data_IF_314169539744
#
_entry.id   IF_314169539744
#
_cell.length_a   1.000
_cell.length_b   1.000
_cell.length_c   1.000
_cell.angle_alpha   90.00
_cell.angle_beta   90.00
_cell.angle_gamma   90.00
#
_symmetry.space_group_name_H-M   'P 1'
#
loop_
_entity.id
_entity.type
_entity.pdbx_description
1 polymer ?
#
# COMPACT_ATOMS: atom_id res chain seq x y z
N UNK A 1 -7.11 3.47 28.43
CA UNK A 1 -7.67 3.50 27.36
C UNK A 1 -6.64 4.50 26.31
N UNK A 2 -5.00 4.69 27.01
CA UNK A 2 -4.72 5.51 26.12
C UNK A 2 -3.36 4.67 24.85
N UNK A 3 -2.90 3.58 25.63
CA UNK A 3 -2.20 3.12 24.61
C UNK A 3 -2.55 2.06 23.54
N UNK A 4 -3.52 1.67 23.44
CA UNK A 4 -4.29 1.31 22.33
C UNK A 4 -4.81 2.16 21.25
N UNK A 5 -4.71 3.55 21.28
CA UNK A 5 -4.68 4.63 20.54
C UNK A 5 -3.75 4.93 19.93
N UNK A 6 -2.17 5.39 20.57
CA UNK A 6 -1.49 5.46 20.26
C UNK A 6 -0.77 4.24 19.52
N UNK A 7 -0.43 2.71 19.47
CA UNK A 7 -0.64 2.00 18.91
C UNK A 7 -1.58 1.36 17.45
N UNK A 8 -2.55 1.75 17.56
CA UNK A 8 -3.42 2.22 16.97
C UNK A 8 -3.07 3.11 15.35
N UNK A 9 -2.68 4.20 16.16
CA UNK A 9 -1.67 5.45 14.90
C UNK A 9 -0.60 5.31 14.43
N UNK A 10 -0.09 4.41 15.23
CA UNK A 10 1.12 4.02 14.63
C UNK A 10 1.19 3.30 13.48
N UNK A 11 0.40 2.04 13.91
CA UNK A 11 0.07 0.85 12.62
C UNK A 11 -0.93 1.85 11.40
N UNK A 12 -1.42 2.90 11.49
CA UNK A 12 -1.91 3.76 10.26
C UNK A 12 -1.17 4.18 9.85
N UNK A 13 0.30 5.09 10.15
CA UNK A 13 1.42 5.74 9.48
C UNK A 13 2.14 4.77 9.24
N UNK A 14 2.23 3.66 9.69
CA UNK A 14 2.96 2.37 8.98
C UNK A 14 2.61 1.67 7.63
N UNK A 15 1.16 1.79 7.98
CA UNK A 15 0.64 1.82 6.44
C UNK A 15 0.46 2.27 5.23
N UNK A 16 0.34 3.54 5.73
CA UNK A 16 0.39 4.93 4.65
C UNK A 16 1.90 5.08 4.40
N UNK A 17 3.01 4.41 5.20
CA UNK A 17 4.35 5.03 4.47
C UNK A 17 4.85 3.65 3.46
N UNK A 18 3.84 2.21 4.38
CA UNK A 18 4.06 1.43 2.93
C UNK A 18 3.37 1.56 1.72
N UNK A 19 2.55 2.19 2.08
CA UNK A 19 1.68 2.72 0.68
C UNK A 19 2.88 3.23 -0.48
N UNK A 20 3.21 4.60 0.01
CA UNK A 20 4.56 5.60 -0.50
C UNK A 20 5.11 5.02 -0.35
N UNK A 21 5.98 4.03 -0.30
CA UNK A 21 7.56 2.89 -0.52
C UNK A 21 7.08 2.29 -1.56
N UNK A 22 5.69 2.19 -1.28
CA UNK A 22 5.53 0.59 -2.44
C UNK A 22 6.31 1.21 -4.11
N UNK A 23 6.76 -0.07 -4.43
CA UNK A 23 6.60 0.19 -5.94
C UNK A 23 5.33 -0.57 -7.01
N UNK A 24 5.43 1.02 -7.49
CA UNK A 24 3.65 1.04 -8.19
C UNK A 24 4.73 1.75 -9.84
N UNK A 25 4.78 -0.14 -10.56
CA UNK A 25 5.38 0.02 -11.97
C UNK A 25 4.36 0.72 -13.14
N UNK A 26 3.10 1.25 -12.83
CA UNK A 26 2.15 1.87 -13.45
C UNK A 26 2.14 3.00 -13.50
N UNK A 27 2.72 3.65 -12.18
CA UNK A 27 2.83 4.97 -12.12
C UNK A 27 4.65 5.53 -13.20
N UNK A 28 4.56 7.13 -13.81
CA UNK A 28 5.69 7.50 -14.03
C UNK A 28 6.62 7.14 -13.49
N UNK A 29 8.18 6.90 -13.87
CA UNK A 29 9.38 7.08 -13.74
C UNK A 29 9.51 8.81 -12.52
N UNK A 30 9.19 9.21 -13.25
CA UNK A 30 9.29 10.96 -12.97
C UNK A 30 8.50 11.54 -12.35
N UNK A 31 7.20 10.58 -11.80
CA UNK A 31 5.98 11.04 -10.85
C UNK A 31 7.07 11.76 -9.54
N UNK A 32 6.65 12.78 -9.23
CA UNK A 32 6.37 13.62 -7.91
C UNK A 32 5.92 13.13 -6.92
N UNK A 33 6.69 12.84 -5.11
CA UNK A 33 6.00 12.64 -3.94
C UNK A 33 4.59 13.16 -3.97
N UNK A 34 4.30 14.46 -4.03
CA UNK A 34 3.21 14.96 -4.30
C UNK A 34 2.37 14.59 -5.27
N UNK A 35 2.74 14.17 -6.27
CA UNK A 35 1.48 13.52 -7.48
C UNK A 35 1.00 12.05 -7.27
N UNK A 36 1.90 11.35 -7.08
CA UNK A 36 1.97 10.32 -5.97
C UNK A 36 1.09 10.07 -4.99
N UNK A 37 1.04 11.11 -3.82
CA UNK A 37 0.43 11.16 -2.69
C UNK A 37 -1.44 11.36 -3.26
N UNK A 38 -1.32 12.51 -4.34
CA UNK A 38 -2.40 13.01 -4.57
C UNK A 38 -3.03 11.55 -5.71
N UNK A 39 -2.74 11.11 -6.23
CA UNK A 39 -3.20 9.60 -7.05
C UNK A 39 -4.19 8.71 -6.08
N UNK A 40 -2.92 8.38 -4.91
CA UNK A 40 -2.91 7.60 -4.15
C UNK A 40 -4.17 8.06 -3.33
N UNK A 41 -3.93 9.29 -2.47
CA UNK A 41 -5.05 9.46 -1.98
C UNK A 41 -6.82 9.82 -2.57
N UNK A 42 -6.48 9.69 -3.69
CA UNK A 42 -8.08 9.59 -4.97
C UNK A 42 -8.40 8.04 -4.82
N UNK A 43 -7.89 6.69 -4.34
CA UNK A 43 -8.21 5.80 -4.91
C UNK A 43 -8.28 4.51 -3.41
N UNK A 44 -7.62 5.39 -2.72
CA UNK A 44 -8.14 5.15 -1.10
C UNK A 44 -7.83 5.98 0.09
N UNK A 45 -8.94 5.86 0.56
CA UNK A 45 -9.28 7.00 1.41
C UNK A 45 -8.32 6.49 2.75
N UNK A 46 -6.93 7.87 3.09
CA UNK A 46 -5.78 7.62 4.49
C UNK A 46 -6.43 7.90 5.66
N UNK A 47 -7.81 8.64 5.74
CA UNK A 47 -8.90 8.77 7.16
C UNK A 47 -9.09 8.06 7.41
N UNK A 48 -9.58 6.59 6.40
CA UNK A 48 -9.99 5.04 7.23
C UNK A 48 -9.21 4.30 7.52
N UNK A 49 -9.45 4.45 8.77
CA UNK A 49 -8.51 3.56 9.61
C UNK A 49 -8.34 1.46 9.19
N UNK A 50 -9.44 1.04 8.58
CA UNK A 50 -9.70 -0.43 8.60
C UNK A 50 -9.02 0.09 6.86
N UNK A 51 -9.31 0.56 6.01
CA UNK A 51 -8.95 0.49 4.64
C UNK A 51 -7.15 0.56 4.89
N UNK A 52 -7.07 1.72 5.76
CA UNK A 52 -5.52 1.71 5.80
C UNK A 52 -4.41 0.33 6.18
N UNK A 53 -5.26 0.25 7.48
CA UNK A 53 -4.84 -1.67 7.85
C UNK A 53 -4.74 -2.70 7.12
N UNK A 54 -5.94 -2.61 6.05
CA UNK A 54 -6.25 -3.54 5.02
C UNK A 54 -4.95 -3.39 4.04
N UNK A 55 -5.03 -2.26 3.40
CA UNK A 55 -3.73 -1.81 2.11
C UNK A 55 -2.72 -2.63 2.77
N UNK A 56 -1.98 -1.68 3.96
CA UNK A 56 -0.53 -2.23 4.62
C UNK A 56 -0.23 -3.17 4.83
N UNK A 57 -1.82 -3.97 5.49
CA UNK A 57 -1.26 -5.59 5.46
C UNK A 57 -1.04 -5.88 4.08
N UNK A 58 -2.12 -6.00 3.37
CA UNK A 58 -1.96 -6.62 1.89
C UNK A 58 -0.36 -6.14 1.15
N UNK A 59 0.11 -4.86 1.34
CA UNK A 59 1.27 -4.80 0.90
C UNK A 59 2.80 -5.65 1.51
N UNK A 60 2.65 -5.64 3.11
CA UNK A 60 3.18 -6.62 3.95
C UNK A 60 3.49 -7.55 2.83
N UNK A 61 2.04 -8.08 2.66
CA UNK A 61 1.78 -9.78 2.41
C UNK A 61 2.95 -9.90 0.54
N UNK A 62 2.58 -9.07 0.08
CA UNK A 62 3.09 -9.11 -1.16
C UNK A 62 4.48 -9.20 -1.16
N UNK A 63 5.03 -7.97 -0.05
CA UNK A 63 6.39 -8.10 -0.07
C UNK A 63 7.58 -9.21 0.48
N UNK A 64 6.62 -10.12 1.04
CA UNK A 64 7.20 -11.20 1.78
C UNK A 64 6.74 -12.70 0.31
N UNK A 65 6.34 -12.16 -0.36
CA UNK A 65 6.86 -12.82 -2.01
C UNK A 65 6.38 -14.38 -1.56
N UNK A 66 4.58 -13.83 -2.14
CA UNK A 66 3.66 -15.35 -2.49
C UNK A 66 2.81 -15.29 -2.84
N UNK A 67 2.26 -15.27 -4.29
CA UNK A 67 1.24 -16.24 -4.29
C UNK A 67 1.66 -17.16 -5.62
N UNK A 68 2.35 -18.28 -6.11
CA UNK A 68 1.60 -19.43 -6.94
C UNK A 68 2.63 -19.57 -8.38
N UNK A 69 3.06 -18.54 -8.68
CA UNK A 69 4.09 -18.79 -10.21
C UNK A 69 5.44 -19.39 -9.75
N UNK A 70 6.04 -20.72 -9.67
CA UNK A 70 7.15 -20.71 -9.36
C UNK A 70 8.18 -20.56 -10.47
N UNK A 71 8.19 -20.19 -11.63
CA UNK A 71 8.85 -20.08 -12.65
C UNK A 71 9.63 -18.82 -12.37
N UNK A 72 9.77 -17.56 -11.97
CA UNK A 72 10.69 -16.79 -11.64
C UNK A 72 11.70 -16.51 -10.32
N UNK A 73 12.67 -16.25 -10.84
CA UNK A 73 13.73 -16.04 -9.82
C UNK A 73 12.97 -15.80 -8.46
N UNK A 74 13.55 -15.93 -7.28
CA UNK A 74 13.08 -15.53 -5.95
C UNK A 74 12.81 -14.36 -5.51
N UNK A 75 14.06 -13.46 -6.37
CA UNK A 75 14.25 -12.23 -6.59
C UNK A 75 13.37 -11.01 -7.13
N UNK A 76 11.78 -11.81 -7.48
CA UNK A 76 10.92 -11.16 -8.54
C UNK A 76 10.33 -11.26 -7.37
N UNK A 77 9.52 -9.63 -7.19
CA UNK A 77 8.21 -9.20 -6.60
C UNK A 77 7.44 -9.16 -7.22
N UNK A 78 5.84 -9.74 -6.53
CA UNK A 78 4.82 -9.50 -6.90
C UNK A 78 4.39 -8.00 -7.76
N UNK A 79 4.60 -7.55 -9.33
CA UNK A 79 3.76 -6.24 -9.62
C UNK A 79 2.83 -6.05 -9.12
N UNK A 80 2.30 -4.31 -8.75
CA UNK A 80 0.97 -4.22 -8.75
C UNK A 80 0.88 -3.05 -9.42
N UNK A 81 -0.49 -3.69 -10.24
CA UNK A 81 -0.43 -3.04 -11.61
C UNK A 81 -1.70 -1.67 -11.43
N UNK A 82 -2.29 -1.79 -11.04
CA UNK A 82 -3.07 -0.47 -10.56
C UNK A 82 -4.26 -0.59 -9.50
N UNK A 83 -4.35 0.39 -9.14
CA UNK A 83 -5.75 0.59 -8.13
C UNK A 83 -7.24 1.02 -8.67
N UNK A 84 -7.92 0.39 -7.97
CA UNK A 84 -9.74 0.50 -8.34
C UNK A 84 -9.97 0.97 -7.07
N UNK A 85 -10.93 2.10 -7.47
CA UNK A 85 -11.70 2.61 -6.38
C UNK A 85 -13.07 1.77 -7.06
N UNK A 86 -13.71 1.88 -6.26
CA UNK A 86 -15.43 1.35 -6.17
C UNK A 86 -16.50 1.81 -5.39
N UNK A 87 -17.71 2.51 -5.94
CA UNK A 87 -18.63 3.20 -5.53
C UNK A 87 -19.87 2.31 -5.26
N UNK A 88 -20.54 2.07 -4.70
CA UNK A 88 -21.77 1.42 -4.11
C UNK A 88 -22.87 2.01 -4.74
#
# INVERSE_FOLDING_TARGET
IHLGSILNRVGLEVGKQRLLSAHLPFLPASITERDKLSYLSSCISFDSPLMMRAVGALLKCLDRRRVGVELEDSSVGVPILQFHAYTL
#
